data_IF_542596470399
#
_entry.id   IF_542596470399
#
_cell.length_a   1.000
_cell.length_b   1.000
_cell.length_c   1.000
_cell.angle_alpha   90.00
_cell.angle_beta   90.00
_cell.angle_gamma   90.00
#
_symmetry.space_group_name_H-M   'P 1'
#
loop_
_entity.id
_entity.type
_entity.pdbx_description
1 polymer ?
#
# COMPACT_ATOMS: atom_id res chain seq x y z
N UNK A 1 7.68 3.28 18.32
CA UNK A 1 5.73 2.83 16.93
C UNK A 1 5.88 2.93 16.29
N UNK A 2 5.99 2.53 15.03
CA UNK A 2 5.88 3.03 13.55
C UNK A 2 4.35 2.92 12.79
N UNK A 3 4.74 4.00 12.31
CA UNK A 3 3.26 4.06 10.92
C UNK A 3 3.20 3.77 9.90
N UNK A 4 2.77 3.10 8.80
CA UNK A 4 3.20 2.65 7.52
C UNK A 4 1.96 3.16 6.70
N UNK A 5 2.40 3.51 5.51
CA UNK A 5 1.63 4.41 4.48
C UNK A 5 2.12 3.20 3.00
N UNK A 6 0.94 2.42 2.59
CA UNK A 6 1.39 1.48 1.40
C UNK A 6 0.81 1.73 0.24
N UNK A 7 0.96 0.59 -0.57
CA UNK A 7 0.05 0.80 -1.87
C UNK A 7 -0.01 -0.43 -2.17
N UNK A 8 -1.54 -0.76 -2.49
CA UNK A 8 -1.71 -2.14 -2.82
C UNK A 8 -2.20 -2.06 -4.22
N UNK A 9 -1.78 -3.03 -5.07
CA UNK A 9 -2.24 -2.69 -6.28
C UNK A 9 -3.11 -4.34 -7.28
N UNK A 10 -4.51 -4.30 -7.93
CA UNK A 10 -4.78 -5.39 -8.39
C UNK A 10 -3.96 -6.20 -9.27
N UNK A 11 -3.18 -5.78 -9.91
CA UNK A 11 -2.25 -6.31 -10.74
C UNK A 11 -0.93 -5.30 -10.85
N UNK A 12 0.24 -5.63 -11.41
CA UNK A 12 0.97 -4.92 -12.33
C UNK A 12 0.50 -3.72 -13.01
N UNK A 13 0.39 -2.52 -12.92
CA UNK A 13 0.13 -1.42 -13.88
C UNK A 13 -1.76 -1.31 -13.44
N UNK A 14 -2.08 -2.18 -12.61
CA UNK A 14 -3.65 -2.22 -12.59
C UNK A 14 -3.99 -1.33 -11.31
N UNK A 15 -5.54 -1.50 -10.94
CA UNK A 15 -5.70 -0.15 -9.93
C UNK A 15 -4.93 -0.31 -8.56
N UNK A 16 -4.84 1.00 -8.53
CA UNK A 16 -4.06 1.41 -7.28
C UNK A 16 -5.02 1.52 -6.02
N UNK A 17 -4.26 1.18 -4.42
CA UNK A 17 -5.02 1.87 -3.39
C UNK A 17 -4.16 2.13 -2.23
N UNK A 18 -3.78 3.52 -1.99
CA UNK A 18 -3.05 3.62 -0.45
C UNK A 18 -3.82 4.20 0.62
N UNK A 19 -2.95 3.69 1.58
CA UNK A 19 -3.60 3.56 2.73
C UNK A 19 -2.53 3.67 4.33
N UNK A 20 -3.04 3.75 5.05
CA UNK A 20 -1.82 4.09 6.18
C UNK A 20 -2.64 3.02 7.10
N UNK A 21 -1.39 2.30 8.13
CA UNK A 21 -1.78 1.81 9.08
C UNK A 21 -0.47 2.04 10.20
N UNK A 22 -0.89 1.30 11.50
CA UNK A 22 0.21 1.59 12.66
C UNK A 22 0.53 -0.42 12.71
N UNK A 23 -0.20 -1.51 11.41
CA UNK A 23 0.35 -2.88 11.69
C UNK A 23 0.18 -3.21 10.58
N UNK A 24 1.25 -3.10 9.63
CA UNK A 24 1.43 -3.34 8.04
C UNK A 24 0.96 -4.79 7.76
N UNK A 25 1.40 -5.66 8.66
CA UNK A 25 1.33 -7.55 8.25
C UNK A 25 -0.20 -7.33 8.62
N UNK A 26 -0.63 -7.05 9.75
CA UNK A 26 -2.20 -7.22 9.96
C UNK A 26 -2.82 -6.57 8.96
N UNK A 27 -2.84 -5.80 8.58
CA UNK A 27 -3.50 -4.79 7.11
C UNK A 27 -3.56 -5.31 5.94
N UNK A 28 -2.49 -5.48 5.40
CA UNK A 28 -1.98 -6.53 4.39
C UNK A 28 -2.84 -7.80 4.75
N UNK A 29 -3.22 -8.59 6.03
CA UNK A 29 -3.67 -9.60 5.19
C UNK A 29 -4.97 -9.43 5.06
N UNK A 30 -5.43 -8.53 6.01
CA UNK A 30 -7.30 -8.45 5.84
C UNK A 30 -7.55 -7.52 4.74
N UNK A 31 -7.11 -7.48 3.89
CA UNK A 31 -7.02 -7.11 2.12
C UNK A 31 -7.34 -8.16 1.94
N UNK A 32 -6.12 -8.88 1.82
CA UNK A 32 -5.51 -10.46 1.09
C UNK A 32 -6.93 -11.27 1.74
N UNK A 33 -7.19 -11.39 2.86
CA UNK A 33 -8.80 -12.04 3.21
C UNK A 33 -10.31 -11.57 2.64
N UNK A 34 -10.31 -10.27 1.81
CA UNK A 34 -11.20 -9.52 2.04
C UNK A 34 -11.98 -8.92 3.33
N UNK A 35 -11.10 -9.07 4.43
CA UNK A 35 -12.01 -8.80 5.17
C UNK A 35 -11.86 -7.09 5.40
N UNK A 36 -11.28 -6.12 4.77
CA UNK A 36 -10.78 -4.91 4.52
C UNK A 36 -11.79 -4.24 4.28
N UNK A 37 -11.58 -2.85 3.55
CA UNK A 37 -12.73 -2.24 3.12
C UNK A 37 -13.57 -2.68 1.59
N UNK A 38 -14.59 -2.72 1.51
CA UNK A 38 -15.19 -3.01 -0.19
C UNK A 38 -14.86 -3.24 -1.35
N UNK A 39 -14.09 -1.52 -1.74
CA UNK A 39 -13.73 -1.16 -2.79
C UNK A 39 -12.32 -2.20 -2.77
N UNK A 40 -11.31 -2.01 -1.96
CA UNK A 40 -10.24 -3.12 -2.08
C UNK A 40 -10.74 -4.65 -2.44
N UNK A 41 -12.11 -5.33 -1.58
CA UNK A 41 -12.34 -6.37 -1.93
C UNK A 41 -13.18 -6.64 -3.18
N UNK A 42 -13.80 -5.36 -3.35
CA UNK A 42 -14.66 -5.54 -4.96
C UNK A 42 -13.49 -5.79 -5.76
N UNK A 43 -12.69 -5.25 -5.95
CA UNK A 43 -11.63 -4.84 -7.49
C UNK A 43 -10.04 -5.75 -7.35
N UNK A 44 -10.46 -6.74 -6.02
CA UNK A 44 -9.21 -7.51 -5.73
C UNK A 44 -7.80 -7.20 -5.90
N UNK A 45 -7.84 -6.06 -4.64
CA UNK A 45 -7.19 -4.81 -5.08
C UNK A 45 -6.13 -5.81 -3.37
N UNK A 46 -4.89 -6.44 -3.25
CA UNK A 46 -4.25 -7.61 -3.09
C UNK A 46 -3.27 -7.15 -2.44
N UNK A 47 -2.42 -7.14 -3.80
CA UNK A 47 -1.05 -7.55 -3.87
C UNK A 47 0.13 -6.05 -3.21
N UNK A 48 0.79 -5.90 -2.36
CA UNK A 48 1.12 -5.01 -1.27
C UNK A 48 2.94 -4.60 -2.60
N UNK A 49 2.49 -3.59 -3.12
CA UNK A 49 3.63 -3.07 -4.11
C UNK A 49 4.46 -2.14 -3.58
N UNK A 50 4.42 -1.33 -2.23
CA UNK A 50 5.03 -0.40 -1.72
C UNK A 50 4.72 -0.24 -0.56
N UNK A 51 5.73 0.09 0.43
CA UNK A 51 5.68 0.46 2.06
C UNK A 51 7.08 1.52 2.40
N UNK A 52 6.28 2.29 3.04
CA UNK A 52 6.89 3.34 3.75
C UNK A 52 6.67 3.50 5.60
N UNK A 53 7.99 3.66 6.21
CA UNK A 53 7.63 3.69 7.85
C UNK A 53 7.79 5.27 8.07
N UNK A 54 6.89 5.63 8.87
CA UNK A 54 7.13 7.05 9.69
C UNK A 54 6.98 6.90 10.99
N UNK A 55 7.93 7.92 11.94
CA UNK A 55 8.38 7.82 13.23
C UNK A 55 6.12 8.16 14.08
N UNK A 56 5.86 8.72 13.03
CA UNK A 56 4.65 9.91 13.66
C UNK A 56 3.29 9.60 13.02
N UNK A 57 1.84 9.32 13.62
CA UNK A 57 0.76 9.31 12.84
C UNK A 57 0.31 10.44 12.27
N UNK A 58 1.13 11.94 12.23
CA UNK A 58 0.27 13.03 11.97
C UNK A 58 1.57 12.72 10.64
N UNK A 59 2.68 12.35 10.49
CA UNK A 59 4.02 12.65 9.41
C UNK A 59 3.36 11.24 8.18
N UNK A 60 2.75 10.29 8.74
CA UNK A 60 2.13 8.83 8.12
C UNK A 60 1.12 9.63 7.30
N UNK A 61 -0.03 10.11 7.99
CA UNK A 61 -1.40 10.88 7.17
C UNK A 61 -1.17 11.86 6.32
N UNK A 62 0.03 12.53 6.75
CA UNK A 62 0.03 13.85 5.55
C UNK A 62 0.98 13.27 4.40
N UNK A 63 1.75 12.14 4.24
CA UNK A 63 2.34 11.34 3.53
C UNK A 63 1.25 10.74 2.56
N UNK A 64 0.04 9.96 3.03
CA UNK A 64 -0.91 9.26 2.82
C UNK A 64 -1.92 9.76 2.04
N UNK A 65 -2.05 11.21 2.12
CA UNK A 65 -2.96 12.54 1.54
C UNK A 65 -2.35 12.16 0.68
N UNK A 66 -1.00 12.93 0.76
CA UNK A 66 -0.15 13.49 -0.88
C UNK A 66 -0.24 12.77 -1.51
N UNK A 67 0.04 11.36 -0.87
CA UNK A 67 0.10 10.06 -2.01
C UNK A 67 -0.78 10.25 -3.20
N UNK A 68 -2.24 9.91 -2.18
CA UNK A 68 -3.54 9.76 -2.73
C UNK A 68 -4.03 11.00 -3.79
N UNK A 69 -3.06 11.83 -3.84
CA UNK A 69 -3.67 13.54 -4.73
C UNK A 69 -2.23 13.45 -5.98
N UNK A 70 -1.40 12.30 -5.95
CA UNK A 70 -0.84 12.22 -6.97
C UNK A 70 -1.37 12.23 -8.14
N UNK A 71 -0.75 12.44 -9.19
CA UNK A 71 -1.21 11.87 -10.57
C UNK A 71 -0.65 9.95 -10.34
N UNK A 72 -1.37 8.98 -11.16
CA UNK A 72 -1.27 7.93 -11.38
C UNK A 72 0.15 7.34 -11.74
N UNK A 73 0.65 8.45 -12.59
CA UNK A 73 1.99 8.21 -13.20
C UNK A 73 3.15 8.70 -11.93
N UNK A 74 3.04 9.35 -11.02
CA UNK A 74 3.78 9.37 -9.90
C UNK A 74 3.85 8.56 -9.21
N UNK A 75 2.58 7.77 -8.76
CA UNK A 75 2.15 6.67 -8.03
C UNK A 75 2.72 5.54 -8.41
N UNK A 76 3.01 5.43 -9.53
CA UNK A 76 3.87 4.47 -10.59
C UNK A 76 5.31 4.56 -10.68
N UNK A 77 5.45 5.62 -10.36
CA UNK A 77 7.14 6.10 -10.18
C UNK A 77 7.53 5.71 -8.79
N UNK A 78 7.06 5.72 -7.82
CA UNK A 78 7.51 5.67 -6.56
C UNK A 78 6.77 4.24 -6.57
N UNK A 79 5.99 3.07 -6.75
CA UNK A 79 6.42 2.12 -6.98
C UNK A 79 7.78 1.15 -7.62
N UNK A 80 7.54 1.42 -9.01
CA UNK A 80 9.14 1.47 -9.47
C UNK A 80 10.08 1.53 -9.30
N UNK A 81 10.59 2.66 -8.11
CA UNK A 81 11.73 3.29 -7.77
C UNK A 81 12.11 1.97 -6.81
N UNK A 82 11.48 1.07 -6.07
CA UNK A 82 11.51 0.36 -5.19
C UNK A 82 11.90 -1.53 -5.30
N UNK A 83 10.47 -1.17 -6.67
CA UNK A 83 9.63 -2.71 -7.03
C UNK A 83 9.55 -2.51 -8.38
N UNK A 84 10.75 -2.35 -9.31
CA UNK A 84 10.09 -2.64 -10.93
C UNK A 84 9.57 -3.56 -11.34
N UNK A 85 9.54 -4.60 -10.53
CA UNK A 85 8.89 -5.84 -11.06
C UNK A 85 7.52 -6.23 -10.56
N UNK A 86 6.68 -5.27 -9.83
CA UNK A 86 5.90 -5.31 -9.02
C UNK A 86 5.33 -6.27 -8.30
N UNK A 87 6.39 -7.07 -7.63
CA UNK A 87 6.31 -8.18 -6.84
C UNK A 87 5.36 -8.12 -5.38
N UNK A 88 4.46 -9.11 -5.19
CA UNK A 88 3.87 -9.19 -3.71
C UNK A 88 5.35 -9.15 -2.78
N UNK A 89 4.81 -7.99 -1.85
CA UNK A 89 6.19 -7.55 -1.11
C UNK A 89 5.74 -7.97 0.35
N UNK A 90 4.34 -9.16 0.27
CA UNK A 90 3.56 -9.42 1.60
C UNK A 90 4.86 -10.16 2.16
N UNK A 91 5.34 -11.26 1.76
CA UNK A 91 6.36 -12.32 2.00
C UNK A 91 7.85 -12.08 2.45
N UNK A 92 8.03 -9.95 2.22
CA UNK A 92 9.47 -9.78 2.63
C UNK A 92 8.51 -9.09 4.07
N UNK A 93 7.39 -8.93 4.78
CA UNK A 93 6.74 -8.27 5.91
C UNK A 93 6.66 -9.37 6.99
N UNK A 94 6.26 -10.23 6.61
CA UNK A 94 6.10 -11.54 7.51
C UNK A 94 6.67 -12.08 7.85
N UNK A 95 8.14 -12.18 7.77
CA UNK A 95 9.73 -12.81 8.38
C UNK A 95 9.84 -12.12 9.61
#
# INVERSE_FOLDING_TARGET
MAYWVYILASKPGGTLYVGVTNNLVRRVYEHREGLAESFTKRYGIKTLVYFESHDTIAAALQREKNIKHWSREWKIDLIVASNPDWRDLYEDIVR
#
